data_IF_155982437093
#
_entry.id   IF_155982437093
#
_cell.length_a   1.000
_cell.length_b   1.000
_cell.length_c   1.000
_cell.angle_alpha   90.00
_cell.angle_beta   90.00
_cell.angle_gamma   90.00
#
_symmetry.space_group_name_H-M   'P 1'
#
loop_
_entity.id
_entity.type
_entity.pdbx_description
1 polymer ?
#
# COMPACT_ATOMS: atom_id res chain seq x y z
N UNK A 1 -6.06 9.47 -7.78
CA UNK A 1 -7.15 9.03 -8.57
C UNK A 1 -7.35 9.06 -10.09
N UNK A 2 -7.10 8.45 -11.23
CA UNK A 2 -7.43 8.32 -12.56
C UNK A 2 -9.10 8.60 -12.81
N UNK A 3 -9.28 9.97 -13.85
CA UNK A 3 -10.32 10.25 -14.51
C UNK A 3 -10.13 10.64 -15.97
N UNK A 4 -11.01 9.97 -16.62
CA UNK A 4 -11.19 10.07 -17.52
C UNK A 4 -12.68 9.58 -18.70
N UNK A 5 -12.68 9.06 -20.13
CA UNK A 5 -13.47 8.56 -20.76
C UNK A 5 -13.49 7.14 -20.37
N UNK A 6 -14.61 6.29 -20.57
CA UNK A 6 -13.97 4.46 -20.78
C UNK A 6 -13.01 4.70 -21.97
N UNK A 7 -12.31 3.73 -22.17
CA UNK A 7 -11.32 3.25 -23.30
C UNK A 7 -10.29 4.60 -23.29
N UNK A 8 -10.12 5.46 -21.62
CA UNK A 8 -8.48 6.63 -21.92
C UNK A 8 -7.42 6.01 -21.51
N UNK A 9 -7.47 4.56 -20.95
CA UNK A 9 -6.65 4.05 -20.10
C UNK A 9 -6.14 4.41 -18.94
N UNK A 10 -7.16 4.42 -18.01
CA UNK A 10 -7.30 4.37 -16.90
C UNK A 10 -6.88 3.27 -15.99
N UNK A 11 -6.81 2.29 -16.35
CA UNK A 11 -7.08 0.92 -15.53
C UNK A 11 -5.60 0.71 -15.97
N UNK A 12 -5.21 1.35 -17.30
CA UNK A 12 -3.91 0.86 -18.07
C UNK A 12 -2.90 1.59 -16.70
N UNK A 13 -3.35 3.06 -16.74
CA UNK A 13 -1.93 4.02 -15.86
C UNK A 13 -1.69 3.32 -14.73
N UNK A 14 -3.46 3.01 -13.72
CA UNK A 14 -3.39 2.47 -12.61
C UNK A 14 -2.61 1.33 -12.61
N UNK A 15 -2.65 0.56 -13.12
CA UNK A 15 -2.29 -1.41 -13.35
C UNK A 15 -2.82 -2.23 -12.87
N UNK A 16 -4.18 -1.61 -12.59
CA UNK A 16 -5.26 -2.44 -12.21
C UNK A 16 -5.59 -3.86 -13.22
N UNK A 17 -5.62 -3.83 -14.29
CA UNK A 17 -5.84 -4.55 -15.26
C UNK A 17 -4.35 -5.27 -15.45
N UNK A 18 -3.78 -5.65 -15.07
CA UNK A 18 -2.44 -6.79 -14.96
C UNK A 18 -3.11 -7.84 -16.07
N UNK A 19 -2.86 -8.24 -16.72
CA UNK A 19 -3.61 -9.12 -17.52
C UNK A 19 -2.76 -10.68 -16.95
N UNK A 20 -3.49 -11.30 -16.31
CA UNK A 20 -3.48 -12.70 -16.21
C UNK A 20 -2.37 -13.26 -15.47
N UNK A 21 -0.98 -12.81 -15.39
CA UNK A 21 0.29 -13.31 -15.11
C UNK A 21 0.35 -12.66 -14.24
N UNK A 22 0.61 -13.22 -12.78
CA UNK A 22 1.47 -12.88 -11.53
C UNK A 22 3.13 -12.12 -12.71
N UNK A 23 3.17 -10.70 -12.08
CA UNK A 23 4.10 -10.12 -12.72
C UNK A 23 5.66 -10.94 -12.24
N UNK A 24 6.21 -11.65 -13.66
CA UNK A 24 7.31 -12.63 -13.17
C UNK A 24 8.45 -11.29 -12.27
N UNK A 25 8.87 -11.73 -11.27
CA UNK A 25 10.01 -10.78 -10.92
C UNK A 25 11.29 -10.26 -12.06
N UNK A 26 11.30 -11.36 -13.22
CA UNK A 26 11.83 -10.55 -14.48
C UNK A 26 11.17 -9.65 -15.60
N UNK A 27 9.58 -9.52 -15.22
CA UNK A 27 9.09 -8.72 -16.45
C UNK A 27 9.69 -6.88 -16.33
N UNK A 28 10.16 -6.65 -16.67
CA UNK A 28 10.66 -4.99 -16.36
C UNK A 28 9.53 -4.35 -15.77
N UNK A 29 10.05 -4.09 -14.08
CA UNK A 29 9.43 -2.82 -13.14
C UNK A 29 8.63 -1.30 -14.13
N UNK A 30 9.68 -1.15 -15.02
CA UNK A 30 9.64 0.15 -15.75
C UNK A 30 7.87 0.55 -17.01
N UNK A 31 7.76 -1.08 -17.02
CA UNK A 31 6.79 -0.89 -17.84
C UNK A 31 5.27 -1.21 -16.75
N UNK A 32 5.18 -1.61 -15.46
CA UNK A 32 3.71 -1.97 -14.59
C UNK A 32 3.49 -0.57 -14.46
N UNK A 33 2.06 -0.60 -13.98
CA UNK A 33 1.55 0.47 -13.71
C UNK A 33 1.41 1.48 -11.72
N UNK A 34 1.15 2.33 -12.04
CA UNK A 34 0.73 3.00 -10.95
C UNK A 34 1.29 2.24 -9.64
N UNK A 35 0.21 1.30 -9.23
CA UNK A 35 0.36 0.80 -7.90
C UNK A 35 1.13 -0.15 -7.81
N UNK A 36 1.55 -0.96 -8.85
CA UNK A 36 2.72 -1.86 -8.04
C UNK A 36 4.07 -1.44 -8.24
N UNK A 37 4.15 0.03 -8.76
CA UNK A 37 5.22 0.52 -8.48
C UNK A 37 5.23 1.17 -7.31
N UNK A 38 4.21 2.10 -7.02
CA UNK A 38 3.87 2.55 -5.54
C UNK A 38 3.85 1.66 -4.23
N UNK A 39 3.98 0.15 -4.42
CA UNK A 39 4.12 -0.99 -3.87
C UNK A 39 5.36 -1.04 -3.55
N UNK A 40 5.98 -1.34 -4.53
CA UNK A 40 7.54 -1.35 -4.31
C UNK A 40 8.22 -0.34 -3.88
N UNK A 41 8.42 1.28 -4.03
CA UNK A 41 8.74 2.12 -3.41
C UNK A 41 8.27 2.05 -1.85
N UNK A 42 7.09 1.73 -1.38
CA UNK A 42 6.72 1.92 0.20
C UNK A 42 7.89 0.34 0.66
N UNK A 43 7.95 -0.49 0.33
CA UNK A 43 8.52 -1.70 0.67
C UNK A 43 10.15 -1.45 0.53
N UNK A 44 10.23 -0.54 -0.28
CA UNK A 44 11.99 -0.37 -0.56
C UNK A 44 12.46 0.89 0.58
N UNK A 45 11.54 1.75 0.79
CA UNK A 45 11.96 3.12 1.77
C UNK A 45 11.53 2.31 3.13
N UNK A 46 10.65 1.33 3.59
CA UNK A 46 10.63 0.87 5.13
C UNK A 46 12.03 0.11 5.41
N UNK A 47 12.45 -0.79 4.67
CA UNK A 47 13.45 -1.21 4.60
C UNK A 47 14.60 -0.82 4.59
N UNK A 48 15.11 0.40 4.09
CA UNK A 48 16.04 1.27 3.98
C UNK A 48 16.11 2.35 5.28
N UNK A 49 14.59 2.27 5.75
CA UNK A 49 14.95 2.93 7.38
C UNK A 49 15.42 2.21 8.98
N UNK A 50 14.95 1.09 8.42
CA UNK A 50 14.79 -0.34 9.35
C UNK A 50 16.01 -0.53 9.14
N UNK A 51 17.24 -0.72 7.94
CA UNK A 51 18.37 -1.25 8.02
C UNK A 51 19.34 0.70 8.42
N UNK A 52 18.93 1.42 8.41
CA UNK A 52 19.46 2.75 8.85
C UNK A 52 19.56 2.45 10.48
N UNK A 53 18.39 1.78 11.57
CA UNK A 53 18.43 1.77 12.87
C UNK A 53 19.03 0.75 13.20
N UNK A 54 19.13 -0.54 12.42
CA UNK A 54 19.71 -1.79 12.93
C UNK A 54 20.98 -1.60 12.90
N UNK A 55 21.59 -0.49 12.22
CA UNK A 55 22.98 -0.40 12.14
C UNK A 55 23.13 0.32 13.53
N UNK A 56 22.11 1.79 13.71
CA UNK A 56 22.61 2.46 14.90
C UNK A 56 22.71 1.51 15.78
N UNK A 57 21.66 0.49 16.06
CA UNK A 57 21.53 -0.52 17.18
C UNK A 57 22.60 -1.41 17.68
N UNK A 58 23.67 -1.92 15.96
CA UNK A 58 24.81 -2.35 16.33
C UNK A 58 26.06 -2.02 16.58
N UNK A 59 26.02 -0.74 16.14
CA UNK A 59 27.32 0.47 16.17
C UNK A 59 27.32 0.76 17.53
N UNK A 60 27.29 0.10 18.75
CA UNK A 60 28.10 0.43 20.11
C UNK A 60 29.43 1.11 19.93
N UNK A 61 29.90 2.33 19.58
CA UNK A 61 31.44 2.79 19.69
C UNK A 61 30.77 4.32 20.15
N UNK A 62 30.33 4.78 21.28
CA UNK A 62 30.03 5.99 21.51
C UNK A 62 29.59 6.43 23.15
N UNK A 63 30.64 6.48 23.96
CA UNK A 63 30.61 6.49 25.55
C UNK A 63 30.30 7.96 25.44
N UNK A 64 28.75 8.01 26.08
CA UNK A 64 27.81 9.31 26.17
C UNK A 64 26.30 8.94 25.93
N UNK A 65 25.57 8.86 27.67
CA UNK A 65 24.35 9.14 27.79
C UNK A 65 23.40 10.37 26.98
N UNK A 66 22.58 9.77 26.16
CA UNK A 66 21.02 8.81 26.06
C UNK A 66 21.25 9.07 24.65
N UNK A 67 21.15 7.90 24.36
CA UNK A 67 20.58 7.19 22.45
C UNK A 67 19.67 6.48 22.64
N UNK A 68 18.26 7.24 23.01
CA UNK A 68 17.22 5.81 23.02
C UNK A 68 17.22 5.76 21.03
N UNK A 69 18.02 4.59 20.64
CA UNK A 69 17.91 4.14 19.44
C UNK A 69 16.59 3.19 19.52
N UNK A 70 15.90 3.21 18.85
CA UNK A 70 14.34 2.69 19.25
C UNK A 70 14.23 1.73 17.96
N UNK A 71 14.15 0.84 17.69
CA UNK A 71 14.06 -0.25 16.79
C UNK A 71 12.60 -0.25 16.18
N UNK A 72 13.14 0.39 14.52
CA UNK A 72 11.49 0.67 14.42
C UNK A 72 10.88 -0.40 13.96
N UNK A 73 9.79 -1.10 14.16
CA UNK A 73 8.59 -2.02 13.92
C UNK A 73 7.55 -0.98 12.66
N UNK A 74 7.30 -2.05 11.85
CA UNK A 74 6.14 -1.67 10.92
C UNK A 74 5.12 -2.30 10.70
N UNK A 75 3.80 -2.35 10.48
CA UNK A 75 2.59 -2.93 10.53
C UNK A 75 2.29 -1.92 8.73
N UNK A 76 2.23 -2.32 8.06
CA UNK A 76 1.22 -2.78 6.75
C UNK A 76 0.07 -3.22 6.72
N UNK A 77 -1.22 -2.72 6.61
CA UNK A 77 -2.54 -2.79 6.29
C UNK A 77 -3.28 -2.84 4.75
N UNK A 78 -3.52 -3.55 3.93
CA UNK A 78 -4.46 -3.00 3.09
C UNK A 78 -5.47 -3.65 2.93
N UNK A 79 -6.74 -2.79 2.31
CA UNK A 79 -8.47 -2.68 2.34
C UNK A 79 -8.78 -2.61 0.49
N UNK A 80 -9.20 -3.42 0.15
CA UNK A 80 -9.63 -2.95 -1.68
C UNK A 80 -10.30 -3.21 -1.82
N UNK A 81 -11.33 -1.62 -2.05
CA UNK A 81 -12.96 -2.07 -1.88
C UNK A 81 -13.47 -1.29 -3.41
N UNK A 82 -14.54 -1.94 -3.60
CA UNK A 82 -15.26 -1.26 -4.75
C UNK A 82 -16.11 -0.63 -4.40
N UNK A 83 -16.82 0.45 -5.02
CA UNK A 83 -17.95 1.03 -5.02
C UNK A 83 -18.47 0.89 -6.47
N UNK A 84 -19.72 0.73 -6.52
CA UNK A 84 -20.78 0.07 -7.88
C UNK A 84 -22.05 0.09 -7.27
N UNK A 85 -22.95 1.30 -8.13
CA UNK A 85 -24.22 1.21 -8.17
C UNK A 85 -25.03 1.42 -6.61
N UNK A 86 -24.12 2.23 -6.03
CA UNK A 86 -24.28 3.26 -4.93
C UNK A 86 -23.76 2.36 -3.50
N UNK A 87 -23.50 1.16 -3.79
CA UNK A 87 -22.99 0.03 -2.44
C UNK A 87 -21.52 0.20 -2.77
N UNK A 88 -21.02 -0.06 -0.99
CA UNK A 88 -19.47 -0.46 -1.60
C UNK A 88 -18.87 -2.10 -1.35
N UNK A 89 -18.26 -2.57 -1.93
CA UNK A 89 -18.26 -4.00 -1.53
C UNK A 89 -16.40 -4.18 -1.27
N UNK A 90 -16.28 -5.44 -0.42
CA UNK A 90 -14.83 -5.93 -0.17
C UNK A 90 -14.44 -6.87 -1.54
N UNK A 91 -13.66 -6.05 -2.10
CA UNK A 91 -12.98 -7.33 -2.59
C UNK A 91 -11.93 -8.38 -2.66
N UNK A 92 -11.36 -8.31 -1.21
CA UNK A 92 -10.95 -9.28 -0.59
C UNK A 92 -11.54 -10.49 -0.15
N UNK A 93 -13.58 -9.98 0.08
CA UNK A 93 -14.36 -11.18 0.65
C UNK A 93 -14.99 -11.81 -0.32
N UNK A 94 -14.81 -12.94 -0.10
CA UNK A 94 -15.58 -13.95 -1.34
C UNK A 94 -16.82 -13.56 -1.47
N UNK A 95 -17.49 -13.16 0.05
CA UNK A 95 -18.94 -13.09 -0.53
C UNK A 95 -19.73 -12.06 -1.02
N UNK A 96 -18.42 -11.05 -1.13
CA UNK A 96 -18.93 -9.39 -1.56
C UNK A 96 -20.32 -9.06 -1.54
N UNK A 97 -20.03 -9.05 0.49
CA UNK A 97 -21.58 -8.54 1.10
C UNK A 97 -21.52 -7.02 0.78
N UNK A 98 -22.88 -5.98 0.39
CA UNK A 98 -22.54 -4.41 0.86
C UNK A 98 -22.09 -4.33 2.01
N UNK A 99 -21.03 -3.59 2.17
CA UNK A 99 -20.49 -2.85 3.52
C UNK A 99 -21.55 -1.46 3.69
N UNK A 100 -21.71 -1.14 5.04
CA UNK A 100 -22.51 0.04 5.64
C UNK A 100 -21.60 1.08 5.76
N UNK A 101 -21.44 2.19 5.34
CA UNK A 101 -20.29 2.87 5.42
C UNK A 101 -20.78 3.76 7.08
N UNK A 102 -20.23 4.32 8.09
CA UNK A 102 -20.09 4.82 9.25
C UNK A 102 -19.52 5.99 9.27
N UNK A 103 -19.73 6.82 10.12
CA UNK A 103 -18.86 7.80 10.60
C UNK A 103 -18.12 7.82 11.65
N UNK A 104 -17.49 8.17 12.17
CA UNK A 104 -16.51 8.29 13.32
C UNK A 104 -16.56 9.85 13.94
N UNK A 105 -16.57 9.69 15.25
CA UNK A 105 -16.55 11.35 15.72
C UNK A 105 -15.96 12.38 15.64
N UNK A 106 -14.84 11.94 14.65
CA UNK A 106 -13.66 12.46 14.27
C UNK A 106 -14.22 13.22 12.43
N UNK A 107 -15.29 12.39 12.14
CA UNK A 107 -15.62 12.43 10.68
C UNK A 107 -14.92 11.72 9.77
N UNK A 108 -14.15 10.68 10.83
CA UNK A 108 -13.63 9.76 9.59
C UNK A 108 -14.44 8.86 9.31
N UNK A 109 -14.98 8.61 7.43
CA UNK A 109 -15.95 7.70 7.10
C UNK A 109 -14.88 6.02 6.55
N UNK A 110 -15.50 5.11 7.06
CA UNK A 110 -15.43 3.75 7.44
C UNK A 110 -16.07 2.80 6.76
N UNK A 111 -16.03 2.21 5.85
CA UNK A 111 -16.77 0.57 5.58
C UNK A 111 -16.38 -0.24 6.49
N UNK A 112 -17.39 -0.82 7.48
CA UNK A 112 -17.64 -2.07 7.91
C UNK A 112 -18.54 -3.10 7.89
#
# INVERSE_FOLDING_TARGET
MAYGQTGSGKTFSMGSEAHGGLVSASEDMSSGGLIPRFMSDIFSNLEGQKMRSDVAASGKSCSGEECEDSLIDFQVTTSFLEVYGEDVHDLLDEDRKPLPLREDVNGSVTAV
#
